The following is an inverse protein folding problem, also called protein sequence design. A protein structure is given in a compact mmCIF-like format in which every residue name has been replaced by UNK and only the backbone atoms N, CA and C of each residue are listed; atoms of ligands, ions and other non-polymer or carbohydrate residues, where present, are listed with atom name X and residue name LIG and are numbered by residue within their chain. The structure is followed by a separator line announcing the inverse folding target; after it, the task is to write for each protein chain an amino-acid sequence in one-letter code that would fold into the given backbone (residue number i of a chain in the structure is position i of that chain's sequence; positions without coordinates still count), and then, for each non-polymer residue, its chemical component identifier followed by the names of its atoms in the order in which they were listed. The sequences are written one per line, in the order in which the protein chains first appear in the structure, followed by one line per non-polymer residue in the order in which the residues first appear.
data_IF_151439236753
#
_entry.id   IF_151439236753
#
_cell.length_a   1.000
_cell.length_b   1.000
_cell.length_c   1.000
_cell.angle_alpha   90.00
_cell.angle_beta   90.00
_cell.angle_gamma   90.00
#
_symmetry.space_group_name_H-M   'P 1'
#
loop_
_entity.id
_entity.type
_entity.pdbx_description
1 polymer ?
#
# COMPACT_ATOMS: atom_id res chain seq x y z
N UNK A 1 -70.57 -19.31 -36.80
CA UNK A 1 -71.46 -19.81 -35.85
C UNK A 1 -70.87 -19.88 -34.80
N UNK A 2 -71.30 -20.41 -33.36
CA UNK A 2 -72.02 -19.28 -33.06
C UNK A 2 -71.43 -18.33 -31.69
N UNK A 3 -72.26 -17.64 -31.09
CA UNK A 3 -73.45 -17.76 -30.41
C UNK A 3 -73.31 -18.92 -29.26
N UNK A 4 -73.91 -18.90 -28.34
CA UNK A 4 -74.06 -18.09 -27.02
C UNK A 4 -73.98 -18.66 -25.54
N UNK A 5 -74.11 -17.82 -24.33
CA UNK A 5 -74.84 -16.97 -23.92
C UNK A 5 -74.22 -16.85 -22.41
N UNK A 6 -74.75 -15.41 -21.73
CA UNK A 6 -74.88 -15.79 -20.13
C UNK A 6 -73.37 -15.21 -19.50
N UNK A 7 -73.14 -14.03 -18.94
CA UNK A 7 -74.29 -13.10 -17.71
C UNK A 7 -74.02 -14.14 -16.03
N UNK A 8 -73.81 -12.83 -15.28
CA UNK A 8 -74.42 -12.41 -14.52
C UNK A 8 -73.68 -10.77 -13.42
N UNK A 9 -74.72 -9.99 -13.07
CA UNK A 9 -74.72 -9.06 -12.16
C UNK A 9 -73.50 -8.73 -11.53
N UNK A 10 -73.22 -7.32 -11.05
CA UNK A 10 -74.07 -6.35 -10.17
C UNK A 10 -73.60 -5.07 -10.49
N UNK A 11 -74.84 -4.17 -9.81
CA UNK A 11 -74.73 -2.73 -9.89
C UNK A 11 -74.38 -2.62 -8.47
N UNK A 12 -73.30 -1.55 -8.75
CA UNK A 12 -73.42 -0.32 -7.82
C UNK A 12 -73.23 1.12 -7.81
N UNK A 13 -73.84 2.03 -8.03
CA UNK A 13 -73.74 3.51 -8.56
C UNK A 13 -73.51 4.02 -6.42
N UNK A 14 -72.16 4.97 -6.85
CA UNK A 14 -72.05 5.81 -5.79
C UNK A 14 -70.95 6.68 -6.15
N UNK A 15 -71.37 8.80 -6.83
CA UNK A 15 -70.58 9.21 -7.35
C UNK A 15 -69.11 9.95 -5.72
N UNK A 16 -68.33 9.62 -5.79
CA UNK A 16 -67.06 10.50 -4.94
C UNK A 16 -66.67 11.13 -5.44
N UNK A 17 -67.00 11.93 -5.11
CA UNK A 17 -66.23 13.51 -5.58
C UNK A 17 -64.26 13.65 -5.81
N UNK A 18 -63.93 14.10 -6.99
CA UNK A 18 -62.37 14.32 -6.93
C UNK A 18 -62.25 15.45 -6.27
N UNK A 19 -61.99 15.68 -4.44
CA UNK A 19 -61.66 17.18 -3.67
C UNK A 19 -60.06 16.70 -4.11
N UNK A 20 -59.91 17.64 -5.38
CA UNK A 20 -58.49 18.14 -5.70
C UNK A 20 -58.03 18.92 -4.81
N UNK A 21 -57.58 18.83 -3.22
CA UNK A 21 -57.19 19.70 -2.50
C UNK A 21 -55.76 20.21 -2.93
N UNK A 22 -55.68 21.69 -2.93
CA UNK A 22 -54.24 22.13 -4.03
C UNK A 22 -53.01 22.36 -3.04
N UNK A 23 -53.52 22.09 -1.59
CA UNK A 23 -52.76 22.46 -0.75
C UNK A 23 -51.38 21.80 -0.30
N UNK A 24 -50.67 21.20 -1.79
CA UNK A 24 -49.23 20.48 -1.25
C UNK A 24 -48.43 21.42 -1.26
N UNK A 25 -48.14 21.68 -0.30
CA UNK A 25 -47.10 22.56 0.02
C UNK A 25 -45.93 21.26 -0.31
N UNK A 26 -44.73 21.43 -0.87
CA UNK A 26 -43.58 20.75 -0.92
C UNK A 26 -42.71 20.87 0.23
N UNK A 27 -42.39 20.25 1.08
CA UNK A 27 -41.44 19.98 2.36
C UNK A 27 -40.15 20.48 1.46
N UNK A 28 -39.60 21.61 2.03
CA UNK A 28 -38.74 22.68 1.99
C UNK A 28 -37.08 21.42 1.39
N UNK A 29 -36.46 22.36 0.44
CA UNK A 29 -35.50 21.52 0.05
C UNK A 29 -34.54 21.26 1.70
N UNK A 30 -34.35 19.88 1.48
CA UNK A 30 -33.42 19.47 2.63
C UNK A 30 -31.98 19.99 2.73
N UNK A 31 -31.81 21.32 3.36
CA UNK A 31 -30.68 21.81 3.48
C UNK A 31 -29.33 21.04 3.42
N UNK A 32 -28.64 21.20 2.48
CA UNK A 32 -27.26 20.34 2.78
C UNK A 32 -26.72 19.97 3.56
N UNK A 33 -26.91 18.69 4.24
CA UNK A 33 -26.12 18.22 5.61
C UNK A 33 -24.92 18.57 5.78
N UNK A 34 -24.32 19.34 6.86
CA UNK A 34 -22.99 19.52 6.57
C UNK A 34 -21.83 18.75 6.67
N UNK A 35 -21.16 17.78 5.69
CA UNK A 35 -20.26 16.80 5.84
C UNK A 35 -19.45 16.89 6.17
N UNK A 36 -19.06 17.15 7.48
CA UNK A 36 -17.60 17.04 7.95
C UNK A 36 -16.26 16.61 7.33
N UNK A 37 -15.48 17.63 6.73
CA UNK A 37 -14.40 17.17 5.34
C UNK A 37 -13.79 15.86 6.02
N UNK A 38 -13.80 14.61 5.46
CA UNK A 38 -12.85 13.37 6.02
C UNK A 38 -11.52 13.92 6.22
N UNK A 39 -10.90 13.81 7.41
CA UNK A 39 -9.35 13.88 7.06
C UNK A 39 -8.77 13.06 6.38
N UNK A 40 -7.78 13.99 5.99
CA UNK A 40 -6.91 13.18 5.05
C UNK A 40 -5.49 12.89 5.95
N UNK A 41 -4.67 11.90 5.66
CA UNK A 41 -3.82 11.68 6.15
C UNK A 41 -2.17 11.46 4.60
N UNK A 42 -1.21 11.77 4.80
CA UNK A 42 -0.26 11.38 3.80
C UNK A 42 -0.38 9.44 4.45
N UNK A 43 -0.58 8.53 3.04
CA UNK A 43 -0.57 6.93 3.23
C UNK A 43 0.66 6.82 2.36
N UNK A 44 1.79 5.96 2.81
CA UNK A 44 3.09 5.54 1.87
C UNK A 44 2.12 3.91 2.01
N UNK A 45 2.72 3.48 0.89
CA UNK A 45 2.54 2.24 0.47
C UNK A 45 4.27 1.74 -0.40
N UNK A 46 4.39 0.49 0.15
CA UNK A 46 5.61 -0.63 -0.59
C UNK A 46 4.96 -1.54 -1.78
N UNK A 47 5.43 -1.06 -2.89
CA UNK A 47 4.42 -1.65 -4.33
C UNK A 47 5.42 -2.60 -4.27
N UNK A 48 4.92 -4.28 -4.84
CA UNK A 48 6.38 -5.11 -5.48
C UNK A 48 6.03 -4.81 -7.07
N UNK A 49 7.30 -3.87 -7.48
CA UNK A 49 7.26 -4.23 -8.75
C UNK A 49 6.94 -5.69 -9.80
N UNK A 50 7.55 -6.55 -9.33
CA UNK A 50 7.40 -7.86 -9.79
C UNK A 50 6.06 -8.92 -9.38
N UNK A 51 5.41 -8.22 -8.34
CA UNK A 51 4.54 -9.14 -8.23
C UNK A 51 3.06 -8.28 -9.03
N UNK A 52 3.22 -7.93 -9.88
CA UNK A 52 1.97 -7.22 -10.87
C UNK A 52 1.92 -6.24 -10.30
N UNK A 53 2.50 -4.80 -9.54
CA UNK A 53 2.21 -3.93 -8.95
C UNK A 53 1.72 -4.22 -7.54
N UNK A 54 1.63 -5.31 -6.68
CA UNK A 54 0.78 -5.58 -5.67
C UNK A 54 1.28 -4.58 -4.61
N UNK A 55 0.23 -3.99 -3.83
CA UNK A 55 0.86 -3.21 -2.52
C UNK A 55 0.97 -4.21 -1.29
N UNK A 56 2.07 -4.15 -0.96
CA UNK A 56 2.80 -5.31 0.11
C UNK A 56 2.82 -4.55 1.41
N UNK A 57 2.86 -3.65 1.55
CA UNK A 57 2.67 -2.84 3.21
C UNK A 57 2.21 -1.30 2.50
N UNK A 58 1.57 -0.76 3.42
CA UNK A 58 1.56 0.42 3.48
C UNK A 58 0.98 0.79 5.45
N UNK A 59 1.62 2.18 5.70
CA UNK A 59 1.51 2.91 6.75
C UNK A 59 1.00 4.58 6.53
N UNK A 60 -0.05 5.01 7.60
CA UNK A 60 -0.34 6.14 7.76
C UNK A 60 0.63 7.42 8.54
N UNK A 61 0.56 8.56 7.93
CA UNK A 61 1.56 9.81 8.50
C UNK A 61 0.43 10.60 8.68
N UNK A 62 -0.41 11.37 9.57
CA UNK A 62 -0.80 12.11 9.87
C UNK A 62 -0.54 13.32 9.71
N UNK A 63 -0.72 14.50 8.99
CA UNK A 63 -0.46 15.68 8.80
C UNK A 63 0.30 16.40 9.56
N UNK A 64 -0.58 16.30 10.86
CA UNK A 64 -0.34 17.26 11.93
C UNK A 64 0.89 16.61 13.07
N UNK A 65 1.04 14.88 12.64
CA UNK A 65 1.86 14.39 13.73
C UNK A 65 3.06 13.64 12.50
N UNK A 66 3.38 13.81 11.17
CA UNK A 66 4.01 13.39 10.09
C UNK A 66 5.57 13.82 10.68
N UNK A 67 5.89 14.62 11.45
CA UNK A 67 6.88 15.10 11.88
C UNK A 67 8.48 14.22 12.51
N UNK A 68 7.94 13.00 12.66
CA UNK A 68 8.78 11.71 13.13
C UNK A 68 8.95 10.53 12.24
N UNK A 69 9.90 9.65 12.48
CA UNK A 69 10.38 8.66 11.53
C UNK A 69 8.91 7.64 11.38
N UNK A 70 8.67 7.56 10.31
CA UNK A 70 7.52 6.18 10.35
C UNK A 70 8.08 5.08 10.00
N UNK A 71 7.55 3.28 10.01
CA UNK A 71 8.07 2.18 10.05
C UNK A 71 7.18 1.90 9.14
N UNK A 72 7.71 1.50 8.48
CA UNK A 72 6.77 0.39 6.91
C UNK A 72 7.49 -1.33 6.96
N UNK A 73 6.58 -2.09 7.73
CA UNK A 73 6.32 -3.22 7.68
C UNK A 73 6.06 -3.90 6.72
N UNK A 74 7.02 -4.75 6.53
CA UNK A 74 6.24 -5.89 4.94
C UNK A 74 7.39 -7.15 5.33
N UNK A 75 6.44 -8.09 4.41
CA UNK A 75 7.10 -9.40 4.34
C UNK A 75 7.74 -9.54 3.34
N UNK A 76 8.90 -9.84 2.80
CA UNK A 76 9.65 -9.82 1.87
C UNK A 76 9.25 -10.89 0.00
N UNK A 77 9.06 -11.76 0.68
CA UNK A 77 8.12 -12.68 -0.11
C UNK A 77 6.73 -12.41 -0.88
N UNK A 78 6.51 -11.70 -0.80
CA UNK A 78 5.33 -10.77 -0.98
C UNK A 78 6.21 -9.74 -2.20
N UNK A 79 7.27 -9.61 -2.07
CA UNK A 79 8.36 -8.58 -3.49
C UNK A 79 8.02 -9.17 -4.83
N UNK A 80 7.63 -10.52 -4.95
CA UNK A 80 8.00 -11.14 -6.37
C UNK A 80 6.41 -11.81 -7.14
N UNK A 81 6.20 -12.42 -7.79
CA UNK A 81 5.71 -13.61 -7.75
C UNK A 81 6.43 -15.03 -7.63
N UNK A 82 5.79 -15.80 -7.14
CA UNK A 82 6.60 -17.11 -6.63
C UNK A 82 7.46 -17.01 -5.25
N UNK A 83 8.73 -18.51 -5.41
CA UNK A 83 9.52 -18.53 -4.85
C UNK A 83 10.66 -18.13 -5.06
N UNK A 84 11.08 -16.53 -4.95
CA UNK A 84 11.92 -15.70 -5.64
C UNK A 84 13.26 -15.85 -4.10
N UNK A 85 12.58 -15.62 -3.40
CA UNK A 85 13.50 -15.72 -1.24
C UNK A 85 13.12 -17.04 -0.82
N UNK A 86 14.33 -17.76 -0.74
CA UNK A 86 13.79 -18.80 0.37
C UNK A 86 13.53 -18.37 2.13
N UNK A 87 12.61 -19.38 2.29
CA UNK A 87 11.96 -18.94 3.52
C UNK A 87 13.01 -20.14 4.43
N UNK A 88 13.39 -21.29 4.07
CA UNK A 88 14.25 -21.71 5.27
C UNK A 88 15.52 -21.34 6.09
N UNK A 89 15.93 -20.29 5.45
CA UNK A 89 17.35 -19.44 6.13
C UNK A 89 16.47 -18.27 6.88
N UNK A 90 17.42 -18.38 8.10
CA UNK A 90 17.46 -17.05 9.28
C UNK A 90 18.09 -15.91 9.02
N UNK A 91 17.85 -14.75 9.16
CA UNK A 91 18.70 -13.58 9.54
C UNK A 91 19.89 -13.15 9.92
N UNK A 92 20.65 -13.76 10.97
CA UNK A 92 21.68 -14.16 11.34
C UNK A 92 22.73 -14.66 10.42
N UNK A 93 22.77 -15.66 9.52
CA UNK A 93 23.33 -16.32 8.77
C UNK A 93 22.84 -16.28 7.25
N UNK A 94 21.39 -15.08 7.02
CA UNK A 94 21.39 -14.95 5.82
C UNK A 94 20.80 -13.64 5.56
N UNK A 95 21.18 -12.65 5.90
CA UNK A 95 20.39 -11.51 6.11
C UNK A 95 19.70 -10.80 5.39
N UNK A 96 18.61 -10.29 5.41
CA UNK A 96 17.70 -9.30 4.67
C UNK A 96 18.71 -7.92 3.87
N UNK A 97 18.39 -7.44 3.20
CA UNK A 97 18.68 -6.22 2.90
C UNK A 97 18.02 -5.52 1.71
N UNK A 98 17.88 -4.18 2.05
CA UNK A 98 16.78 -3.13 1.05
C UNK A 98 17.80 -2.02 0.54
N UNK A 99 17.94 -1.50 -0.67
CA UNK A 99 18.96 -0.84 -1.18
C UNK A 99 18.30 0.12 -2.05
N UNK A 100 18.23 1.30 -1.89
CA UNK A 100 17.55 2.71 -2.66
C UNK A 100 19.12 3.18 -3.39
N UNK A 101 18.04 3.33 -4.87
CA UNK A 101 19.12 3.68 -6.08
C UNK A 101 19.20 5.42 -5.85
N UNK A 102 19.14 6.13 -4.73
CA UNK A 102 19.05 7.67 -4.26
C UNK A 102 20.31 7.41 -3.20
N UNK A 103 20.35 6.75 -2.75
CA UNK A 103 21.27 6.15 -1.75
C UNK A 103 22.95 6.17 -2.17
N UNK A 104 22.84 5.73 -3.12
CA UNK A 104 24.01 5.63 -3.79
C UNK A 104 24.99 7.16 -4.53
N UNK A 105 26.03 7.23 -4.09
CA UNK A 105 27.23 7.96 -4.29
C UNK A 105 27.95 7.46 -5.74
N UNK A 106 28.33 6.47 -5.79
CA UNK A 106 28.78 5.44 -7.03
C UNK A 106 28.25 5.67 -8.08
N UNK A 107 28.58 5.48 -9.10
CA UNK A 107 27.76 4.78 -10.62
C UNK A 107 28.08 3.19 -10.35
N UNK A 108 28.66 2.44 -10.18
CA UNK A 108 28.50 1.08 -10.30
C UNK A 108 27.55 0.77 -9.49
N UNK A 109 27.56 1.27 -7.77
CA UNK A 109 26.03 1.28 -6.91
C UNK A 109 25.49 1.47 -7.91
N UNK A 110 24.82 2.23 -8.54
CA UNK A 110 23.57 2.61 -9.14
C UNK A 110 23.37 1.43 -10.25
N UNK A 111 24.12 0.94 -10.89
CA UNK A 111 23.82 0.18 -12.32
C UNK A 111 23.09 -1.37 -11.45
N UNK A 112 21.99 -1.64 -12.31
CA UNK A 112 21.90 -3.22 -11.30
C UNK A 112 22.09 -3.89 -11.84
N UNK A 113 23.04 -3.97 -12.61
CA UNK A 113 23.43 -5.19 -13.97
C UNK A 113 24.67 -5.40 -13.00
N UNK A 114 25.78 -4.58 -12.71
CA UNK A 114 26.98 -4.48 -12.33
C UNK A 114 27.25 -4.97 -10.63
N UNK A 115 26.17 -5.83 -10.02
CA UNK A 115 26.36 -5.92 -8.83
C UNK A 115 25.82 -5.16 -8.01
N UNK A 116 24.86 -3.90 -8.65
CA UNK A 116 24.57 -2.81 -7.37
C UNK A 116 23.86 -3.07 -6.02
N UNK A 117 24.31 -2.57 -5.28
CA UNK A 117 23.69 -3.06 -3.94
C UNK A 117 23.21 -4.92 -3.28
N UNK A 118 23.95 -5.40 -2.31
CA UNK A 118 24.93 -5.07 -1.57
C UNK A 118 26.55 -5.11 -2.09
N UNK A 119 26.75 -4.69 -3.18
CA UNK A 119 28.29 -5.09 -3.25
C UNK A 119 28.86 -4.00 -2.38
N UNK A 120 30.27 -4.00 -2.28
CA UNK A 120 31.45 -3.73 -1.59
C UNK A 120 31.80 -2.12 -1.76
N UNK A 121 31.35 -1.50 -0.81
CA UNK A 121 31.16 0.07 -0.57
C UNK A 121 30.53 0.91 -1.36
N UNK A 122 29.02 -0.02 -1.24
CA UNK A 122 27.51 0.52 -1.62
C UNK A 122 26.78 0.80 -0.39
N UNK A 123 25.70 1.64 -0.42
CA UNK A 123 24.97 2.14 0.54
C UNK A 123 23.82 1.05 0.40
N UNK A 124 23.53 0.45 1.77
CA UNK A 124 22.11 -0.49 2.21
C UNK A 124 22.00 -0.40 3.69
N UNK A 125 20.69 -0.89 3.67
CA UNK A 125 19.83 -1.52 4.63
C UNK A 125 20.36 -2.91 4.99
N UNK A 126 20.60 -3.31 6.27
CA UNK A 126 20.74 -4.75 6.32
C UNK A 126 20.03 -5.06 7.83
N UNK A 127 19.22 -5.96 7.84
CA UNK A 127 18.80 -6.86 9.30
C UNK A 127 19.71 -7.26 9.66
N UNK A 128 21.20 -7.40 9.96
CA UNK A 128 22.10 -7.66 10.20
C UNK A 128 22.70 -6.56 11.10
N UNK A 129 23.33 -5.85 12.12
CA UNK A 129 23.57 -4.83 12.66
C UNK A 129 25.44 -4.64 12.14
N UNK A 130 25.97 -5.99 12.09
CA UNK A 130 27.98 -5.94 11.69
C UNK A 130 27.93 -5.88 10.38
N UNK A 131 27.10 -5.75 9.42
CA UNK A 131 26.98 -5.45 8.07
C UNK A 131 26.89 -4.29 7.07
N UNK A 132 25.50 -3.41 7.98
CA UNK A 132 25.13 -2.75 7.31
C UNK A 132 26.21 -1.16 7.20
N UNK A 133 26.02 -0.57 5.71
CA UNK A 133 26.57 0.22 5.22
C UNK A 133 26.19 1.70 6.05
N UNK A 134 25.47 2.00 6.58
CA UNK A 134 25.34 3.31 7.42
C UNK A 134 25.32 2.08 9.20
N UNK A 135 25.17 2.68 9.77
CA UNK A 135 25.18 2.36 11.22
C UNK A 135 24.30 3.75 11.68
N UNK A 136 23.09 3.40 12.73
CA UNK A 136 22.51 2.37 12.49
C UNK A 136 21.50 2.04 11.35
N UNK A 137 21.40 0.72 10.99
CA UNK A 137 20.73 0.49 10.06
C UNK A 137 19.39 0.62 10.03
N UNK A 138 18.43 1.56 8.92
CA UNK A 138 17.03 1.19 9.13
C UNK A 138 16.52 0.20 8.70
N UNK A 139 16.91 -0.82 8.43
CA UNK A 139 16.45 -2.27 8.47
C UNK A 139 16.31 -3.14 9.63
N UNK A 140 15.21 -3.73 10.18
CA UNK A 140 15.07 -4.29 11.45
C UNK A 140 14.18 -5.67 10.80
N UNK A 141 14.93 -6.96 11.36
CA UNK A 141 14.03 -8.01 11.29
C UNK A 141 12.88 -7.80 12.13
N UNK A 142 11.70 -8.68 11.88
CA UNK A 142 10.90 -8.82 12.51
C UNK A 142 10.46 -10.59 13.25
N UNK A 143 10.73 -10.93 12.47
CA UNK A 143 10.30 -12.88 12.30
C UNK A 143 11.93 -13.35 12.65
N UNK A 144 13.00 -12.67 12.11
CA UNK A 144 14.00 -13.23 12.17
C UNK A 144 14.20 -14.02 10.19
N UNK A 145 12.98 -13.99 10.04
CA UNK A 145 12.83 -15.43 8.42
C UNK A 145 12.70 -14.25 7.49
N UNK A 146 11.67 -13.89 7.15
CA UNK A 146 11.09 -13.00 6.23
C UNK A 146 10.33 -11.60 6.06
N UNK A 147 10.16 -11.30 7.49
CA UNK A 147 9.11 -10.13 7.66
C UNK A 147 10.19 -9.27 8.32
N UNK A 148 10.55 -7.77 7.56
CA UNK A 148 11.16 -6.64 7.91
C UNK A 148 10.64 -5.11 8.06
N UNK A 149 11.03 -4.17 8.84
CA UNK A 149 10.28 -3.09 9.00
C UNK A 149 11.80 -2.23 8.82
N UNK A 150 11.21 -1.41 7.52
CA UNK A 150 12.07 -0.58 7.01
C UNK A 150 11.60 1.33 7.94
N UNK A 151 12.71 1.88 8.32
CA UNK A 151 12.18 3.28 9.03
C UNK A 151 12.82 4.44 8.31
N UNK A 152 11.41 5.24 8.05
CA UNK A 152 11.66 6.73 7.19
C UNK A 152 12.09 7.74 7.95
N UNK A 153 13.25 8.43 8.26
CA UNK A 153 13.00 9.27 9.07
C UNK A 153 13.10 10.96 8.64
N UNK A 154 12.57 10.95 7.47
CA UNK A 154 11.88 12.34 6.99
C UNK A 154 10.81 11.68 6.09
N UNK A 155 10.00 11.46 6.28
CA UNK A 155 8.32 11.46 5.55
C UNK A 155 8.09 12.98 4.88
N UNK A 156 9.18 13.89 5.09
CA UNK A 156 8.20 15.17 4.57
C UNK A 156 9.17 15.01 3.27
N UNK A 157 10.22 14.91 3.28
CA UNK A 157 11.41 14.92 1.55
C UNK A 157 10.47 14.07 0.41
N UNK A 158 10.01 15.02 -0.37
CA UNK A 158 9.09 15.11 -1.86
C UNK A 158 9.66 13.92 -2.59
N UNK A 159 11.05 12.98 -2.36
CA UNK A 159 11.21 11.86 -3.05
C UNK A 159 9.82 10.93 -2.81
N UNK A 160 9.18 11.09 -1.80
CA UNK A 160 7.88 10.04 -1.42
C UNK A 160 7.21 10.07 -2.31
N UNK A 161 6.36 11.71 -2.86
CA UNK A 161 5.82 11.66 -3.47
C UNK A 161 5.75 11.38 -5.33
N UNK A 162 7.14 11.71 -5.49
CA UNK A 162 7.66 10.82 -6.97
C UNK A 162 7.61 9.18 -7.09
N UNK A 163 7.73 8.85 -6.01
CA UNK A 163 7.90 7.57 -5.43
C UNK A 163 9.75 7.20 -5.37
N UNK A 164 10.16 5.95 -5.01
CA UNK A 164 11.59 5.68 -4.80
C UNK A 164 11.26 4.24 -4.78
N UNK A 165 12.25 3.77 -6.11
CA UNK A 165 12.52 2.48 -6.28
C UNK A 165 14.11 1.94 -5.59
N UNK A 166 13.77 1.08 -4.69
CA UNK A 166 14.38 0.29 -4.13
C UNK A 166 14.42 -0.94 -4.58
N UNK A 167 15.39 -2.05 -3.81
CA UNK A 167 15.76 -3.55 -4.11
C UNK A 167 15.59 -4.10 -3.02
N UNK A 168 14.88 -5.57 -3.09
CA UNK A 168 14.89 -6.05 -2.13
C UNK A 168 15.63 -7.69 -2.27
N UNK A 169 17.05 -8.11 -1.47
CA UNK A 169 17.37 -9.09 -1.45
C UNK A 169 17.32 -10.26 -0.13
N UNK A 170 17.89 -11.26 -0.36
CA UNK A 170 18.86 -11.89 0.42
C UNK A 170 20.13 -12.61 0.53
N UNK A 171 21.08 -12.89 1.19
CA UNK A 171 22.47 -13.26 0.83
C UNK A 171 22.57 -14.60 1.13
N UNK A 172 22.61 -15.56 1.31
CA UNK A 172 23.79 -16.92 1.54
C UNK A 172 24.43 -16.67 1.71
N UNK A 173 24.94 -16.78 2.93
CA UNK A 173 26.70 -16.73 3.38
C UNK A 173 27.58 -18.04 3.24
N UNK A 174 26.55 -19.09 3.01
CA UNK A 174 27.50 -20.33 2.31
C UNK A 174 27.67 -20.87 1.18
N UNK A 175 27.13 -20.11 0.34
CA UNK A 175 27.04 -20.31 -0.95
C UNK A 175 27.31 -18.75 -1.83
N UNK A 176 27.59 -18.01 -0.89
CA UNK A 176 28.16 -16.46 -1.56
C UNK A 176 26.96 -15.98 -2.73
N UNK A 177 25.55 -16.78 -2.80
CA UNK A 177 24.65 -16.52 -3.68
C UNK A 177 23.50 -15.51 -3.30
N UNK A 178 22.95 -14.79 -4.44
CA UNK A 178 21.87 -14.01 -3.53
C UNK A 178 20.36 -15.12 -4.05
N UNK A 179 19.57 -14.59 -3.14
CA UNK A 179 18.34 -15.16 -3.65
C UNK A 179 17.97 -13.91 -4.46
N UNK A 180 16.73 -14.07 -5.26
CA UNK A 180 16.36 -13.22 -6.54
C UNK A 180 16.15 -11.43 -6.06
N UNK A 181 16.69 -10.66 -7.16
CA UNK A 181 16.61 -9.32 -6.90
C UNK A 181 15.35 -8.89 -7.04
N UNK A 182 14.76 -8.37 -6.22
CA UNK A 182 13.23 -8.03 -6.25
C UNK A 182 13.30 -6.83 -6.41
N UNK A 183 12.32 -6.12 -7.18
CA UNK A 183 12.05 -4.49 -7.02
C UNK A 183 10.79 -3.72 -6.25
N UNK A 184 11.02 -3.14 -5.44
CA UNK A 184 10.27 -2.23 -4.90
C UNK A 184 10.20 -0.69 -5.15
N UNK A 185 8.60 -0.34 -5.11
CA UNK A 185 8.43 1.81 -5.14
C UNK A 185 7.78 1.64 -3.99
N UNK A 186 8.53 2.40 -3.16
CA UNK A 186 7.67 3.82 -2.02
C UNK A 186 7.53 4.59 -2.29
N UNK A 187 6.22 5.19 -1.87
CA UNK A 187 5.69 6.70 -2.06
C UNK A 187 4.71 7.01 -1.54
N UNK A 188 4.38 8.24 -1.29
CA UNK A 188 2.78 8.85 -0.21
C UNK A 188 2.59 9.51 -1.20
N UNK A 189 0.84 9.53 -0.99
CA UNK A 189 -0.31 10.14 -1.50
C UNK A 189 -1.33 10.31 -0.77
N UNK A 190 -2.46 11.30 -0.63
CA UNK A 190 -3.18 11.81 0.31
C UNK A 190 -3.91 10.49 -0.09
N UNK A 191 -4.60 10.17 1.25
CA UNK A 191 -5.89 8.79 1.42
C UNK A 191 -6.68 9.61 2.45
N UNK A 192 -8.14 9.00 2.67
CA UNK A 192 -8.71 8.94 3.62
C UNK A 192 -8.57 8.58 4.57
N UNK A 193 -8.65 9.26 5.79
CA UNK A 193 -8.33 8.67 7.05
C UNK A 193 -9.11 8.36 8.12
N UNK A 194 -9.09 7.06 8.96
CA UNK A 194 -9.90 7.58 9.71
C UNK A 194 -8.96 7.11 11.20
N UNK A 195 -8.93 7.94 12.11
CA UNK A 195 -7.75 7.29 13.61
C UNK A 195 -8.53 6.27 14.13
#
# INVERSE_FOLDING_TARGET
MGFNLMMLFCLVIFPSVLSWNPNWKHPPPRAPVPTKPTPRAWKFHVIALENLNKTIASTFCPITGCANTISLTFDIRDTCQGKCINDFYNAMSSPIYVCFVYEQTRSDCRDPNYGGCPHWGCKYHSTWPRWGGENPSRLNSVDWHTKVTYSIPDPWNDRWRTGVVGYVYRHNERDTAFDGKTKILIFRALAKFTP
#
